data_IF_533187003154
#
_entry.id   IF_533187003154
#
_cell.length_a   1.000
_cell.length_b   1.000
_cell.length_c   1.000
_cell.angle_alpha   90.00
_cell.angle_beta   90.00
_cell.angle_gamma   90.00
#
_symmetry.space_group_name_H-M   'P 1'
#
loop_
_entity.id
_entity.type
_entity.pdbx_description
1 polymer ?
#
# COMPACT_ATOMS: atom_id res chain seq x y z
N UNK A 1 21.48 -7.36 4.83
CA UNK A 1 21.42 -6.68 4.01
C UNK A 1 20.72 -5.32 5.20
N UNK A 2 21.80 -3.71 4.60
CA UNK A 2 21.56 -3.00 5.36
C UNK A 2 20.78 -1.76 4.72
N UNK A 3 20.88 -1.93 3.08
CA UNK A 3 20.31 -1.12 1.84
C UNK A 3 19.91 -1.39 0.44
N UNK A 4 19.50 -1.00 -0.42
CA UNK A 4 18.85 -0.77 -1.84
C UNK A 4 20.52 -1.16 -2.33
N UNK A 5 21.48 -0.61 -2.38
CA UNK A 5 22.99 -0.83 -2.80
C UNK A 5 23.19 -2.63 -2.46
N UNK A 6 23.23 -2.30 -1.91
CA UNK A 6 23.59 -4.63 -1.21
C UNK A 6 22.85 -5.16 -2.33
N UNK A 7 21.72 -5.14 -2.53
CA UNK A 7 20.32 -5.97 -3.29
C UNK A 7 21.01 -5.66 -4.99
N UNK A 8 21.59 -4.49 -5.12
CA UNK A 8 21.93 -4.06 -6.53
C UNK A 8 22.80 -4.94 -6.28
N UNK A 9 24.33 -4.90 -5.66
CA UNK A 9 25.35 -5.11 -5.69
C UNK A 9 25.12 -6.98 -6.03
N UNK A 10 24.14 -7.62 -5.21
CA UNK A 10 24.17 -9.18 -5.02
C UNK A 10 23.35 -9.13 -6.36
N UNK A 11 22.43 -8.64 -6.83
CA UNK A 11 21.89 -9.02 -8.38
C UNK A 11 22.91 -9.09 -9.13
N UNK A 12 23.70 -7.84 -9.38
CA UNK A 12 24.71 -8.00 -10.47
C UNK A 12 26.24 -9.38 -10.29
N UNK A 13 25.69 -9.71 -9.77
CA UNK A 13 26.63 -11.08 -9.36
C UNK A 13 25.58 -11.74 -10.97
N UNK A 14 24.69 -12.07 -10.45
CA UNK A 14 24.20 -12.38 -11.55
C UNK A 14 23.98 -12.34 -12.83
N UNK A 15 24.62 -11.05 -13.22
CA UNK A 15 24.64 -10.62 -14.29
C UNK A 15 25.51 -10.94 -15.28
N UNK A 16 26.66 -11.45 -14.64
CA UNK A 16 28.38 -11.82 -15.17
C UNK A 16 28.14 -13.25 -15.44
N UNK A 17 28.89 -13.32 -16.78
CA UNK A 17 28.37 -15.09 -17.12
C UNK A 17 29.98 -16.07 -15.62
N UNK A 18 28.84 -16.84 -15.42
CA UNK A 18 29.55 -17.59 -14.28
C UNK A 18 30.33 -18.45 -14.73
N UNK A 19 31.64 -18.91 -14.47
CA UNK A 19 32.47 -20.05 -14.59
C UNK A 19 31.76 -21.16 -14.05
N UNK A 20 30.79 -21.12 -12.73
CA UNK A 20 30.18 -22.36 -11.61
C UNK A 20 28.99 -21.63 -10.80
N UNK A 21 28.15 -22.83 -10.65
CA UNK A 21 26.90 -22.46 -10.36
C UNK A 21 26.70 -21.26 -8.77
N UNK A 22 26.26 -20.26 -8.67
CA UNK A 22 26.50 -18.94 -7.82
C UNK A 22 24.90 -19.05 -7.19
N UNK A 23 24.80 -19.27 -5.95
CA UNK A 23 23.84 -18.97 -4.80
C UNK A 23 23.77 -17.65 -4.96
N UNK A 24 23.03 -16.67 -4.94
CA UNK A 24 22.71 -15.33 -4.33
C UNK A 24 21.03 -15.31 -3.21
N UNK A 25 21.51 -15.56 -1.98
CA UNK A 25 20.45 -14.76 -0.87
C UNK A 25 21.11 -13.95 0.00
N UNK A 26 20.20 -12.79 0.07
CA UNK A 26 20.21 -11.54 0.87
C UNK A 26 19.61 -11.87 1.97
N UNK A 27 20.24 -11.62 3.32
CA UNK A 27 19.80 -11.97 4.20
C UNK A 27 18.79 -10.57 5.19
N UNK A 28 18.08 -11.09 5.82
CA UNK A 28 16.88 -10.00 6.78
C UNK A 28 15.60 -9.25 5.38
N UNK A 29 14.88 -8.80 5.74
CA UNK A 29 13.39 -8.38 5.18
C UNK A 29 14.31 -7.59 4.16
N UNK A 30 14.99 -6.65 3.83
CA UNK A 30 15.12 -5.75 2.70
C UNK A 30 15.70 -7.10 1.32
N UNK A 31 16.47 -8.15 2.14
CA UNK A 31 16.91 -9.25 1.10
C UNK A 31 16.06 -10.10 0.55
N UNK A 32 15.04 -10.31 1.40
CA UNK A 32 13.97 -11.22 0.19
C UNK A 32 13.84 -10.70 -1.45
N UNK A 33 13.84 -9.83 -1.97
CA UNK A 33 13.96 -9.67 -3.02
C UNK A 33 15.06 -10.34 -4.19
N UNK A 34 15.87 -10.65 -3.41
CA UNK A 34 16.71 -11.54 -4.13
C UNK A 34 16.73 -12.90 -3.86
N UNK A 35 16.01 -13.68 -2.83
CA UNK A 35 15.55 -14.55 -2.93
C UNK A 35 14.63 -15.07 -3.91
N UNK A 36 13.48 -14.26 -4.13
CA UNK A 36 12.49 -14.24 -4.72
C UNK A 36 12.76 -14.54 -6.41
N UNK A 37 13.80 -12.64 -6.80
CA UNK A 37 13.85 -12.74 -7.96
C UNK A 37 14.97 -13.12 -8.66
N UNK A 38 16.22 -13.83 -7.72
CA UNK A 38 17.48 -14.18 -7.92
C UNK A 38 17.10 -15.41 -8.75
N UNK A 39 16.70 -16.72 -8.60
CA UNK A 39 16.97 -18.03 -9.71
C UNK A 39 16.10 -17.72 -11.19
N UNK A 40 15.02 -16.63 -11.35
CA UNK A 40 15.21 -15.80 -12.45
C UNK A 40 15.90 -15.17 -13.13
N UNK A 41 16.83 -14.61 -12.34
CA UNK A 41 18.15 -14.09 -13.45
C UNK A 41 19.22 -14.89 -13.24
N UNK A 42 19.31 -15.94 -12.78
CA UNK A 42 20.80 -17.13 -13.16
C UNK A 42 21.10 -17.34 -11.07
N UNK A 43 20.56 -17.13 -10.10
CA UNK A 43 21.13 -17.54 -8.85
C UNK A 43 20.69 -19.27 -9.08
N UNK A 44 21.59 -20.66 -8.63
CA UNK A 44 20.99 -21.31 -9.04
C UNK A 44 20.05 -22.32 -8.24
N UNK A 45 19.85 -21.92 -7.55
CA UNK A 45 18.39 -22.04 -6.60
C UNK A 45 18.68 -20.71 -5.37
N UNK A 46 17.54 -21.12 -4.62
CA UNK A 46 16.97 -20.34 -3.47
C UNK A 46 16.36 -20.94 -2.12
N UNK A 47 16.43 -20.58 -1.32
CA UNK A 47 15.95 -21.50 -0.04
C UNK A 47 14.44 -20.70 0.55
N UNK A 48 13.78 -21.53 0.91
CA UNK A 48 12.29 -21.55 1.76
C UNK A 48 12.64 -22.31 2.75
N UNK A 49 11.30 -21.92 3.80
CA UNK A 49 11.51 -22.32 5.15
C UNK A 49 10.08 -23.60 5.01
N UNK A 50 10.00 -24.61 4.80
CA UNK A 50 8.77 -25.64 5.36
C UNK A 50 8.08 -25.55 6.67
N UNK A 51 8.58 -25.74 7.54
CA UNK A 51 8.66 -24.67 9.13
C UNK A 51 9.16 -23.39 9.46
N UNK A 52 10.09 -23.42 10.49
CA UNK A 52 10.95 -22.51 11.31
C UNK A 52 11.97 -22.10 9.94
N UNK A 53 11.76 -20.60 10.23
CA UNK A 53 13.39 -20.27 9.10
C UNK A 53 14.30 -20.52 9.61
N UNK A 54 15.29 -20.96 8.87
CA UNK A 54 16.79 -21.19 9.33
C UNK A 54 17.74 -19.97 9.29
N UNK A 55 16.63 -18.90 8.61
CA UNK A 55 17.89 -18.11 8.46
C UNK A 55 17.25 -16.21 8.40
N UNK A 56 17.66 -15.60 8.86
CA UNK A 56 16.45 -14.13 8.48
C UNK A 56 16.53 -13.63 7.08
N UNK A 57 15.20 -13.14 7.07
CA UNK A 57 14.74 -12.77 5.84
C UNK A 57 14.25 -14.15 4.77
N UNK A 58 14.23 -15.48 5.24
CA UNK A 58 13.95 -16.69 4.41
C UNK A 58 12.29 -17.03 4.76
N UNK A 59 11.30 -16.81 3.34
CA UNK A 59 10.26 -16.79 3.52
C UNK A 59 9.97 -18.45 3.34
N UNK A 60 8.11 -18.19 3.81
CA UNK A 60 8.05 -19.99 3.80
C UNK A 60 7.86 -20.34 2.68
N UNK A 61 8.06 -21.77 2.14
CA UNK A 61 7.33 -22.39 1.09
C UNK A 61 6.04 -21.76 0.69
N UNK A 62 4.88 -21.78 1.33
CA UNK A 62 3.62 -21.20 0.70
C UNK A 62 3.78 -20.17 0.82
N UNK A 63 4.04 -18.65 0.85
CA UNK A 63 4.63 -17.23 0.74
C UNK A 63 4.99 -17.71 -1.03
N UNK A 64 6.56 -18.33 -0.67
CA UNK A 64 7.04 -18.27 -2.28
C UNK A 64 6.12 -18.99 -3.11
N UNK A 65 5.51 -19.46 -2.69
CA UNK A 65 5.03 -20.95 -3.74
C UNK A 65 3.53 -19.81 -4.93
N UNK A 66 2.79 -19.63 -3.55
CA UNK A 66 1.21 -18.82 -3.77
C UNK A 66 1.16 -17.71 -3.83
N UNK A 67 2.33 -17.04 -2.68
CA UNK A 67 2.15 -14.91 -2.62
C UNK A 67 2.76 -14.49 -4.09
N UNK A 68 4.19 -15.07 -4.02
CA UNK A 68 5.27 -14.57 -5.11
C UNK A 68 5.23 -14.91 -6.65
N UNK A 69 4.39 -16.62 -6.78
CA UNK A 69 4.16 -16.91 -7.55
C UNK A 69 5.69 -17.71 -7.98
N UNK A 70 6.72 -17.65 -7.30
CA UNK A 70 7.96 -18.47 -7.81
C UNK A 70 8.43 -18.53 -8.72
N UNK A 71 7.41 -20.08 -9.60
CA UNK A 71 7.99 -20.60 -10.76
C UNK A 71 7.46 -19.83 -11.96
N UNK A 72 6.50 -18.75 -12.02
CA UNK A 72 5.76 -17.81 -12.52
C UNK A 72 7.16 -16.59 -13.11
N UNK A 73 7.76 -16.20 -11.97
CA UNK A 73 9.08 -15.69 -12.21
C UNK A 73 9.97 -15.68 -12.39
N UNK A 74 10.25 -14.43 -14.40
CA UNK A 74 10.74 -15.08 -15.52
C UNK A 74 11.90 -13.51 -15.10
N UNK A 75 13.08 -13.17 -15.93
CA UNK A 75 13.55 -12.28 -16.14
C UNK A 75 13.14 -11.20 -16.59
N UNK A 76 11.96 -11.22 -17.60
CA UNK A 76 11.43 -10.51 -18.36
C UNK A 76 10.45 -9.73 -17.05
N UNK A 77 10.31 -10.78 -16.35
CA UNK A 77 8.87 -10.31 -15.33
C UNK A 77 8.87 -8.61 -14.53
N UNK A 78 7.99 -7.96 -15.30
CA UNK A 78 8.63 -6.70 -14.10
C UNK A 78 8.07 -6.77 -12.85
N UNK A 79 8.71 -5.95 -12.05
CA UNK A 79 8.80 -5.65 -10.80
C UNK A 79 7.91 -5.00 -10.06
N UNK A 80 7.19 -4.87 -9.74
CA UNK A 80 6.20 -3.96 -8.77
C UNK A 80 6.60 -4.50 -7.41
N UNK A 81 6.04 -3.21 -6.42
CA UNK A 81 6.07 -3.72 -5.09
C UNK A 81 5.49 -2.49 -3.82
N UNK A 82 5.71 -2.42 -2.63
CA UNK A 82 5.49 -1.26 -1.66
C UNK A 82 6.52 -1.10 -1.21
N UNK A 83 6.89 0.33 -0.91
CA UNK A 83 7.55 1.13 -0.68
C UNK A 83 7.03 1.34 0.84
N UNK A 84 7.87 1.38 1.91
CA UNK A 84 7.40 1.72 3.43
C UNK A 84 7.83 1.18 4.30
N UNK A 85 8.36 1.58 5.31
CA UNK A 85 8.13 1.40 6.63
C UNK A 85 7.87 1.57 7.63
N UNK A 86 6.90 0.22 8.70
CA UNK A 86 7.33 -1.19 7.74
C UNK A 86 6.39 -1.46 6.65
N UNK A 87 6.63 -2.37 5.99
CA UNK A 87 5.63 -2.93 5.53
C UNK A 87 5.63 -4.73 5.40
N UNK A 88 5.97 -5.78 6.50
CA UNK A 88 5.96 -6.43 6.45
C UNK A 88 4.43 -7.22 6.85
N UNK A 89 3.59 -6.39 7.01
CA UNK A 89 1.92 -6.78 7.32
C UNK A 89 1.72 -6.41 6.41
N UNK A 90 1.83 -5.89 5.27
CA UNK A 90 1.18 -5.39 3.82
C UNK A 90 0.39 -6.57 3.15
N UNK A 91 -0.62 -6.55 3.22
CA UNK A 91 -1.81 -7.24 2.46
C UNK A 91 -1.50 -7.24 0.58
N UNK A 92 -0.88 -5.61 0.31
CA UNK A 92 -0.88 -5.69 -1.31
C UNK A 92 -0.14 -6.42 -1.65
N UNK A 93 0.76 -7.75 -1.43
CA UNK A 93 1.77 -8.65 -2.37
C UNK A 93 0.07 -9.69 -2.73
N UNK A 94 -0.27 -9.73 -1.83
CA UNK A 94 -1.38 -11.36 -2.06
C UNK A 94 -2.86 -10.48 -2.70
N UNK A 95 -2.96 -9.18 -2.90
CA UNK A 95 -4.05 -8.73 -3.64
C UNK A 95 -3.57 -8.69 -5.27
N UNK A 96 -1.97 -7.96 -5.56
CA UNK A 96 -1.91 -7.14 -6.86
C UNK A 96 -0.96 -8.92 -7.25
N UNK A 97 -0.65 -9.63 -6.68
CA UNK A 97 -0.11 -11.38 -7.08
C UNK A 97 -1.08 -11.95 -7.59
N UNK A 98 -2.02 -12.06 -6.84
CA UNK A 98 -3.39 -12.47 -7.54
C UNK A 98 -4.47 -12.14 -8.54
N UNK A 99 -4.14 -10.67 -8.43
CA UNK A 99 -4.44 -9.63 -10.15
C UNK A 99 -3.80 -9.98 -11.12
N UNK A 100 -2.72 -9.87 -10.68
CA UNK A 100 -2.08 -10.01 -12.12
C UNK A 100 -1.92 -11.28 -12.80
N UNK A 101 -1.93 -12.75 -11.75
CA UNK A 101 -2.31 -14.23 -12.38
C UNK A 101 -3.70 -14.08 -12.90
N UNK A 102 -4.75 -13.49 -12.54
CA UNK A 102 -5.78 -13.81 -12.44
C UNK A 102 -5.88 -13.67 -14.70
N UNK A 103 -5.20 -11.61 -14.49
CA UNK A 103 -5.11 -11.02 -16.15
C UNK A 103 -4.32 -12.01 -16.81
N UNK A 104 -3.14 -12.47 -16.26
CA UNK A 104 -2.54 -13.56 -16.98
C UNK A 104 -1.18 -12.20 -17.40
N UNK A 105 -0.71 -11.54 -16.58
CA UNK A 105 0.13 -10.46 -16.72
C UNK A 105 1.58 -10.73 -15.88
N UNK A 106 2.54 -10.74 -16.79
CA UNK A 106 3.88 -11.10 -16.64
C UNK A 106 4.60 -10.04 -15.31
N UNK A 107 4.02 -9.62 -13.95
CA UNK A 107 4.14 -8.96 -13.39
C UNK A 107 4.81 -9.83 -11.72
N UNK A 108 5.71 -9.19 -10.96
CA UNK A 108 5.62 -9.72 -9.62
C UNK A 108 5.63 -8.82 -8.63
N UNK A 109 4.61 -8.48 -7.45
CA UNK A 109 4.74 -7.42 -6.63
C UNK A 109 5.00 -8.34 -5.34
N UNK A 110 5.95 -6.82 -4.83
CA UNK A 110 7.21 -6.83 -3.89
C UNK A 110 6.98 -6.74 -2.73
N UNK A 111 7.93 -6.81 -1.27
CA UNK A 111 7.69 -6.01 -0.16
C UNK A 111 8.98 -5.18 -0.50
N UNK A 112 9.47 -3.67 -0.72
CA UNK A 112 10.14 -2.76 -0.83
C UNK A 112 10.51 -2.10 0.31
N UNK A 113 10.73 -2.84 2.03
CA UNK A 113 11.37 -2.25 3.31
C UNK A 113 12.73 -1.24 2.79
N UNK A 114 11.99 0.58 3.16
CA UNK A 114 12.56 1.27 2.94
C UNK A 114 12.61 2.49 3.86
N UNK A 115 14.03 2.49 4.00
CA UNK A 115 14.49 3.42 5.48
C UNK A 115 14.49 4.77 4.99
N UNK A 116 15.58 4.54 3.92
CA UNK A 116 16.22 5.72 3.31
C UNK A 116 15.75 5.12 1.50
N UNK A 117 15.07 6.42 1.26
CA UNK A 117 14.52 6.83 0.48
C UNK A 117 15.53 7.03 -1.04
N UNK A 118 16.96 7.83 -0.81
CA UNK A 118 17.39 7.99 -1.71
C UNK A 118 18.35 7.34 -2.19
N UNK A 119 18.44 6.09 -1.35
CA UNK A 119 19.04 4.33 -1.69
C UNK A 119 18.24 3.79 -2.60
N UNK A 120 16.73 3.72 -1.91
CA UNK A 120 15.75 2.99 -2.94
C UNK A 120 16.01 3.48 -4.68
N UNK A 121 15.92 5.31 -4.71
CA UNK A 121 15.69 5.61 -5.96
C UNK A 121 16.97 5.53 -6.79
N UNK A 122 18.02 5.65 -6.29
CA UNK A 122 19.59 5.26 -7.19
C UNK A 122 19.87 3.78 -7.24
N UNK A 123 18.90 3.06 -6.96
CA UNK A 123 19.07 1.35 -6.70
C UNK A 123 17.88 0.77 -7.86
N UNK A 124 17.21 1.40 -7.61
CA UNK A 124 15.77 0.79 -8.01
C UNK A 124 15.79 0.53 -9.67
N UNK A 125 16.24 1.36 -10.52
CA UNK A 125 16.13 0.79 -11.89
C UNK A 125 16.73 0.28 -12.70
N UNK A 126 17.93 -0.01 -11.83
CA UNK A 126 19.41 -1.29 -11.53
C UNK A 126 18.75 -1.92 -11.04
N UNK A 127 18.19 -2.03 -10.32
CA UNK A 127 17.41 -3.48 -10.25
C UNK A 127 16.22 -4.25 -10.78
N UNK A 128 15.93 -3.28 -11.71
CA UNK A 128 14.28 -3.83 -12.42
C UNK A 128 12.96 -3.17 -11.96
N UNK A 129 12.77 -2.44 -11.12
CA UNK A 129 11.77 -2.08 -10.59
C UNK A 129 11.20 -0.93 -11.34
N UNK A 130 9.86 -1.17 -11.59
CA UNK A 130 8.86 -0.54 -13.06
C UNK A 130 7.99 0.25 -12.50
N UNK A 131 7.38 0.01 -11.03
CA UNK A 131 6.46 0.76 -10.10
C UNK A 131 6.32 0.34 -8.80
N UNK A 132 5.94 1.17 -8.25
CA UNK A 132 5.61 0.49 -7.04
C UNK A 132 4.36 1.52 -5.67
N UNK A 133 3.71 0.82 -4.89
CA UNK A 133 3.05 2.00 -3.93
C UNK A 133 3.66 2.27 -2.98
N UNK A 134 3.32 3.38 -2.33
CA UNK A 134 4.21 4.38 -1.45
C UNK A 134 3.16 4.08 -0.17
N UNK A 135 3.44 3.78 1.19
CA UNK A 135 2.30 3.93 2.39
C UNK A 135 3.44 4.44 3.31
N UNK A 136 3.48 4.78 4.49
CA UNK A 136 3.60 5.02 5.81
C UNK A 136 5.32 4.79 5.75
N UNK A 137 6.14 6.01 6.06
CA UNK A 137 5.77 7.31 6.62
C UNK A 137 5.88 8.42 4.92
N UNK A 138 6.47 7.45 3.54
CA UNK A 138 6.73 8.21 2.54
C UNK A 138 5.75 8.63 1.64
N UNK A 139 4.25 8.93 2.10
CA UNK A 139 3.41 9.60 0.91
C UNK A 139 3.75 10.81 0.71
N UNK A 140 4.59 11.50 1.20
CA UNK A 140 5.12 13.17 1.08
C UNK A 140 6.37 13.16 0.60
N UNK A 141 7.48 12.35 1.46
CA UNK A 141 8.52 12.45 1.35
C UNK A 141 9.44 12.15 0.13
N UNK A 142 8.05 11.00 -0.58
CA UNK A 142 8.89 10.36 -2.44
C UNK A 142 9.00 11.40 -3.15
N UNK A 143 7.77 12.85 -2.91
CA UNK A 143 7.73 13.65 -4.07
C UNK A 143 8.93 14.15 -4.86
N UNK A 144 9.95 14.67 -3.97
CA UNK A 144 11.24 15.36 -4.15
C UNK A 144 12.17 14.17 -5.50
N UNK A 145 11.90 12.96 -4.80
CA UNK A 145 12.56 11.89 -6.07
C UNK A 145 11.34 11.25 -7.56
N UNK A 146 10.72 13.14 -7.94
CA UNK A 146 9.55 12.42 -8.96
C UNK A 146 9.83 13.39 -9.72
N UNK A 147 10.07 12.81 -10.74
CA UNK A 147 10.05 14.13 -11.96
C UNK A 147 8.63 14.54 -12.61
N UNK A 148 7.41 14.06 -12.29
CA UNK A 148 6.06 14.40 -12.77
C UNK A 148 5.64 14.21 -11.75
N UNK A 149 4.49 15.02 -11.26
CA UNK A 149 3.23 14.58 -10.79
C UNK A 149 1.85 14.49 -11.47
N UNK A 150 0.78 13.89 -11.49
CA UNK A 150 -0.68 14.04 -11.76
C UNK A 150 -1.22 15.36 -10.81
N UNK A 151 -2.12 15.53 -11.42
CA UNK A 151 -2.71 16.31 -11.06
C UNK A 151 -3.39 16.43 -9.78
N UNK A 152 -3.98 15.03 -9.50
CA UNK A 152 -4.61 14.51 -8.22
C UNK A 152 -3.64 14.24 -6.84
N UNK A 153 -2.09 13.50 -7.50
CA UNK A 153 -1.02 13.92 -6.53
C UNK A 153 -0.46 15.64 -6.03
N UNK A 154 -0.87 16.07 -7.21
CA UNK A 154 -0.02 17.44 -6.90
C UNK A 154 -1.37 18.31 -5.92
N UNK A 155 -2.44 18.20 -6.11
CA UNK A 155 -3.46 18.58 -5.41
C UNK A 155 -3.29 17.92 -4.31
N UNK A 156 -3.23 16.76 -3.42
CA UNK A 156 -3.16 16.28 -2.53
C UNK A 156 -1.77 16.56 -1.65
N UNK A 157 -1.01 16.71 -2.37
CA UNK A 157 0.42 17.50 -1.84
C UNK A 157 0.97 15.91 -1.03
N UNK A 158 0.39 14.52 -1.63
CA UNK A 158 1.09 13.36 -1.36
C UNK A 158 1.06 12.68 -2.33
N UNK A 159 1.85 11.02 -2.58
CA UNK A 159 1.66 10.42 -3.66
C UNK A 159 1.79 8.58 -2.85
N UNK A 160 0.92 8.17 -3.14
CA UNK A 160 0.80 6.41 -2.82
C UNK A 160 1.26 5.73 -4.18
N UNK A 161 1.72 6.49 -5.24
CA UNK A 161 1.46 5.12 -6.16
C UNK A 161 2.31 5.95 -7.37
N UNK A 162 3.83 5.08 -7.71
CA UNK A 162 4.43 5.70 -8.33
C UNK A 162 4.93 4.54 -9.59
N UNK A 163 5.20 4.87 -10.90
CA UNK A 163 5.67 4.14 -12.25
C UNK A 163 6.69 4.85 -13.33
N UNK A 164 7.44 4.25 -13.98
CA UNK A 164 8.71 4.77 -14.51
C UNK A 164 8.01 4.45 -15.97
N UNK A 165 8.08 5.90 -16.38
CA UNK A 165 7.56 6.20 -17.79
C UNK A 165 8.72 7.52 -18.18
N UNK A 166 8.89 7.46 -19.89
CA UNK A 166 9.45 8.18 -20.42
C UNK A 166 10.74 8.90 -19.62
N UNK A 167 11.65 8.12 -19.21
CA UNK A 167 13.29 8.43 -18.44
C UNK A 167 12.75 9.04 -17.50
N UNK A 168 11.56 8.76 -16.50
CA UNK A 168 11.57 9.68 -15.14
C UNK A 168 10.43 8.92 -14.66
N UNK A 169 10.43 8.96 -13.07
CA UNK A 169 9.25 8.48 -11.90
C UNK A 169 8.32 9.60 -12.16
N UNK A 170 7.01 8.95 -12.44
CA UNK A 170 5.58 9.90 -12.28
C UNK A 170 4.87 9.16 -10.75
N UNK A 171 4.68 10.24 -10.17
CA UNK A 171 3.21 9.86 -9.19
C UNK A 171 2.10 10.65 -9.47
N UNK A 172 1.37 9.36 -8.60
CA UNK A 172 -0.22 9.58 -8.51
C UNK A 172 -0.71 9.41 -7.32
N UNK A 173 -1.81 9.54 -6.78
CA UNK A 173 -2.19 9.52 -5.76
C UNK A 173 -4.10 8.94 -5.66
N UNK A 174 -4.06 7.54 -5.97
CA UNK A 174 -5.12 6.93 -5.92
C UNK A 174 -6.06 6.73 -4.64
N UNK A 175 -5.34 6.72 -3.50
CA UNK A 175 -6.59 7.57 -2.16
C UNK A 175 -6.98 8.22 -2.42
N UNK A 176 -7.13 9.06 -3.18
CA UNK A 176 -8.40 10.51 -3.39
C UNK A 176 -9.01 9.99 -4.37
N UNK A 177 -8.88 8.90 -5.16
CA UNK A 177 -9.82 7.96 -6.05
C UNK A 177 -10.63 6.88 -5.05
N UNK A 178 -9.61 6.12 -4.09
CA UNK A 178 -10.43 4.89 -2.88
C UNK A 178 -11.52 5.97 -2.00
N UNK A 179 -10.93 7.23 -1.83
CA UNK A 179 -12.10 7.95 -0.86
C UNK A 179 -12.87 8.07 -1.24
N UNK A 180 -13.46 8.73 -2.71
CA UNK A 180 -14.56 8.67 -3.65
C UNK A 180 -15.25 7.66 -3.93
N UNK A 181 -14.67 6.60 -4.04
CA UNK A 181 -15.29 5.40 -3.91
C UNK A 181 -16.02 4.67 -3.10
N UNK A 182 -15.42 4.88 -1.89
CA UNK A 182 -15.86 4.54 -0.91
C UNK A 182 -17.34 5.56 -0.38
N UNK A 183 -17.03 6.65 -0.45
CA UNK A 183 -18.30 7.69 -0.11
C UNK A 183 -19.36 7.52 -1.02
N UNK A 184 -19.28 7.29 -2.70
CA UNK A 184 -19.89 6.78 -3.26
C UNK A 184 -20.86 5.22 -3.20
N UNK A 185 -19.77 3.96 -2.60
CA UNK A 185 -20.80 2.63 -2.22
C UNK A 185 -21.26 3.08 -1.48
N UNK A 186 -21.37 4.12 -0.07
CA UNK A 186 -22.18 4.28 0.71
C UNK A 186 -23.66 5.34 0.51
N UNK A 187 -23.37 5.85 -1.14
CA UNK A 187 -24.90 6.96 -1.39
C UNK A 187 -24.32 7.91 -0.49
N UNK A 188 -23.23 8.11 0.01
CA UNK A 188 -22.54 9.54 0.85
C UNK A 188 -22.05 11.01 -0.21
N UNK A 189 -23.50 11.98 -0.53
CA UNK A 189 -23.30 13.07 -1.02
C UNK A 189 -22.21 14.14 -0.54
N UNK A 190 -21.50 14.57 0.15
CA UNK A 190 -20.69 15.11 0.44
C UNK A 190 -20.76 16.73 0.28
N UNK A 191 -21.68 17.12 -0.78
CA UNK A 191 -21.80 18.68 -1.27
C UNK A 191 -22.20 19.11 -0.15
N UNK A 192 -21.78 20.69 0.53
CA UNK A 192 -22.72 21.22 1.27
C UNK A 192 -22.86 20.62 2.68
N UNK A 193 -21.84 19.44 3.12
CA UNK A 193 -21.74 18.85 4.31
C UNK A 193 -20.31 19.68 5.05
N UNK A 194 -20.32 18.78 6.29
CA UNK A 194 -19.50 19.46 7.05
C UNK A 194 -17.87 18.28 7.73
N UNK A 195 -17.23 18.13 7.41
CA UNK A 195 -16.45 16.76 7.15
C UNK A 195 -15.69 16.89 8.90
N UNK A 196 -14.97 16.50 9.60
CA UNK A 196 -14.11 15.72 10.43
C UNK A 196 -13.27 15.04 10.01
N UNK A 197 -11.91 15.30 9.86
CA UNK A 197 -10.62 13.89 9.61
C UNK A 197 -10.22 13.93 10.81
N UNK A 198 -9.36 13.01 11.52
CA UNK A 198 -8.66 12.53 12.43
C UNK A 198 -7.37 12.10 11.77
N UNK A 199 -5.90 12.80 12.01
CA UNK A 199 -4.84 12.58 11.37
C UNK A 199 -4.91 13.82 10.55
N UNK A 200 -3.32 13.73 10.26
CA UNK A 200 -2.95 14.87 9.22
C UNK A 200 -1.84 14.60 8.53
N UNK A 201 -1.35 12.79 8.21
CA UNK A 201 -0.69 12.49 7.66
C UNK A 201 -1.07 12.03 5.99
N UNK A 202 -0.49 11.49 5.07
CA UNK A 202 -0.51 11.62 3.86
C UNK A 202 -2.06 10.97 3.46
N UNK A 203 -2.64 10.19 4.43
CA UNK A 203 -3.83 9.39 3.58
C UNK A 203 -5.16 10.76 4.36
N UNK A 204 -5.14 11.42 4.93
CA UNK A 204 -5.96 12.48 5.78
C UNK A 204 -5.98 13.45 4.66
N UNK A 205 -4.24 14.52 3.60
CA UNK A 205 -4.09 14.91 2.76
C UNK A 205 -5.18 14.49 1.39
N UNK A 206 -5.00 13.36 1.14
CA UNK A 206 -5.71 12.36 0.47
C UNK A 206 -7.29 12.46 0.17
N UNK A 207 -7.96 12.29 1.65
CA UNK A 207 -9.01 13.11 1.88
C UNK A 207 -9.52 14.15 1.52
N UNK A 208 -9.30 15.16 1.86
CA UNK A 208 -8.78 16.51 2.18
C UNK A 208 -9.32 16.72 0.33
N UNK A 209 -8.39 16.32 -0.38
CA UNK A 209 -8.34 16.72 -1.82
C UNK A 209 -9.79 15.37 -2.27
N UNK A 210 -10.07 14.97 -1.57
CA UNK A 210 -11.53 13.82 -2.04
C UNK A 210 -12.77 14.67 -1.92
N UNK A 211 -11.97 15.62 -1.50
CA UNK A 211 -13.59 16.37 -0.39
C UNK A 211 -13.83 17.66 -0.72
N UNK A 212 -13.14 18.14 -2.01
CA UNK A 212 -13.41 19.66 -2.69
C UNK A 212 -15.30 20.41 -2.48
N UNK A 213 -15.98 19.52 -2.59
CA UNK A 213 -17.55 19.95 -2.19
C UNK A 213 -18.52 20.16 -1.04
N UNK A 214 -17.31 19.66 0.40
CA UNK A 214 -17.74 19.99 1.24
C UNK A 214 -17.87 21.40 1.76
N UNK A 215 -18.39 21.74 2.62
CA UNK A 215 -19.19 22.86 3.10
C UNK A 215 -17.66 23.30 3.98
N UNK A 216 -17.21 22.75 4.61
CA UNK A 216 -16.44 22.58 5.85
C UNK A 216 -15.92 21.21 6.10
N UNK A 217 -14.09 21.36 5.77
CA UNK A 217 -13.46 20.21 6.13
C UNK A 217 -12.45 20.71 7.43
N UNK A 218 -12.98 20.00 8.14
CA UNK A 218 -11.83 20.06 9.89
C UNK A 218 -10.89 18.94 9.84
N UNK A 219 -9.96 18.82 10.12
CA UNK A 219 -8.48 18.70 10.42
C UNK A 219 -7.80 18.67 11.64
N UNK A 220 -7.82 17.30 12.21
CA UNK A 220 -7.72 17.57 13.42
C UNK A 220 -6.33 16.68 13.83
N UNK A 221 -4.91 17.29 13.94
CA UNK A 221 -3.45 16.45 14.00
C UNK A 221 -3.44 15.62 15.16
N UNK A 222 -3.14 14.82 15.50
CA UNK A 222 -3.10 13.40 16.71
C UNK A 222 -2.90 14.18 18.16
N UNK A 223 -2.39 15.22 18.27
CA UNK A 223 -3.11 15.93 19.82
C UNK A 223 -4.14 16.60 20.21
N UNK A 224 -5.32 16.57 19.12
CA UNK A 224 -6.15 17.30 18.83
C UNK A 224 -7.18 16.36 18.72
N UNK A 225 -7.23 15.14 18.50
CA UNK A 225 -8.27 14.12 17.98
C UNK A 225 -9.24 14.00 19.19
N UNK A 226 -9.17 13.77 21.06
CA UNK A 226 -9.71 14.30 21.70
C UNK A 226 -11.13 14.95 21.63
N UNK A 227 -10.63 16.25 20.58
CA UNK A 227 -11.70 17.47 20.96
C UNK A 227 -12.67 16.83 19.61
N UNK A 228 -12.62 15.80 19.02
CA UNK A 228 -13.35 15.71 17.83
C UNK A 228 -14.79 15.43 18.49
N UNK A 229 -14.86 14.77 19.59
CA UNK A 229 -16.46 14.63 20.26
C UNK A 229 -16.95 15.59 20.27
N UNK A 230 -16.30 16.78 20.31
CA UNK A 230 -16.92 18.10 21.09
C UNK A 230 -17.18 18.63 19.52
N UNK A 231 -17.09 18.25 18.70
CA UNK A 231 -17.55 18.85 17.00
C UNK A 231 -18.54 18.38 15.92
N UNK A 232 -19.93 18.19 16.44
CA UNK A 232 -20.92 17.79 15.61
C UNK A 232 -21.01 17.81 13.81
N UNK A 233 -20.46 17.03 12.88
CA UNK A 233 -20.34 16.86 11.77
C UNK A 233 -21.18 15.94 11.00
N UNK A 234 -21.15 15.78 9.49
CA UNK A 234 -22.04 15.34 9.04
C UNK A 234 -21.31 13.73 8.87
N UNK A 235 -19.92 14.30 8.61
CA UNK A 235 -19.10 12.84 8.24
C UNK A 235 -17.72 13.04 9.15
N UNK A 236 -17.29 11.76 9.86
CA UNK A 236 -15.61 11.42 10.15
C UNK A 236 -15.34 10.79 9.96
N UNK A 237 -14.23 11.09 9.78
CA UNK A 237 -13.11 10.11 9.07
C UNK A 237 -12.19 9.36 9.87
N UNK A 238 -11.03 8.96 10.03
CA UNK A 238 -10.65 8.26 10.55
C UNK A 238 -9.34 8.05 9.60
N UNK A 239 -8.23 8.50 9.76
CA UNK A 239 -7.33 8.61 8.83
C UNK A 239 -5.93 8.66 9.53
N UNK A 240 -6.01 8.04 10.27
CA UNK A 240 -4.69 7.20 11.96
C UNK A 240 -4.85 6.29 11.30
N UNK A 241 -3.72 5.14 12.09
CA UNK A 241 -3.30 4.06 12.50
C UNK A 241 -4.04 3.77 13.50
N UNK A 242 -4.97 4.36 14.37
CA UNK A 242 -5.32 3.82 15.44
C UNK A 242 -6.67 2.81 15.54
N UNK A 243 -6.38 1.44 15.99
CA UNK A 243 -7.04 0.13 15.40
C UNK A 243 -6.75 -0.50 14.69
N UNK A 244 -5.70 -0.02 14.19
CA UNK A 244 -5.36 -1.11 13.39
C UNK A 244 -4.43 -2.08 13.68
N UNK A 245 -4.53 -3.32 13.04
CA UNK A 245 -3.30 -4.51 13.66
C UNK A 245 -2.04 -4.56 13.91
N UNK A 246 -1.64 -4.65 14.91
CA UNK A 246 -2.21 -5.75 15.45
C UNK A 246 -2.70 -4.68 17.03
N UNK A 247 -2.60 -3.22 17.39
CA UNK A 247 -3.18 -2.59 18.06
C UNK A 247 -4.54 -2.20 17.57
N UNK A 248 -5.55 -3.65 17.66
CA UNK A 248 -6.98 -4.01 17.10
C UNK A 248 -7.67 -2.99 18.20
N UNK A 249 -7.37 -3.20 19.75
CA UNK A 249 -8.25 -2.45 20.56
C UNK A 249 -8.57 -1.13 20.94
N UNK A 250 -7.22 -0.05 20.09
CA UNK A 250 -7.07 0.77 20.11
C UNK A 250 -8.38 1.84 19.22
N UNK A 251 -8.67 2.94 19.28
CA UNK A 251 -9.54 3.95 18.58
C UNK A 251 -9.68 4.60 19.09
N UNK A 252 -9.36 6.22 18.02
CA UNK A 252 -9.59 7.17 17.72
C UNK A 252 -10.11 8.08 18.75
N UNK A 253 -11.43 7.49 19.26
CA UNK A 253 -13.02 8.03 20.14
C UNK A 253 -13.11 6.92 20.55
N UNK A 254 -13.46 6.74 21.95
CA UNK A 254 -13.91 6.36 23.26
C UNK A 254 -15.60 6.08 23.29
N UNK A 255 -15.87 7.82 22.98
CA UNK A 255 -17.00 8.19 23.40
C UNK A 255 -18.20 8.37 22.37
N UNK A 256 -19.16 9.54 23.15
CA UNK A 256 -20.40 9.84 21.36
C UNK A 256 -19.45 9.72 20.42
N UNK A 257 -20.32 9.20 19.17
CA UNK A 257 -19.91 10.02 18.18
C UNK A 257 -20.34 10.95 17.14
N UNK A 258 -19.87 12.22 17.03
CA UNK A 258 -20.49 13.13 17.10
C UNK A 258 -20.61 13.41 14.89
N UNK A 259 -20.93 12.05 14.72
CA UNK A 259 -20.98 12.05 13.51
C UNK A 259 -22.02 11.19 12.79
N UNK A 260 -23.33 11.40 11.48
CA UNK A 260 -24.15 10.43 11.29
C UNK A 260 -23.78 9.36 10.59
N UNK A 261 -22.25 9.27 9.41
CA UNK A 261 -21.58 8.95 9.24
C UNK A 261 -20.29 8.64 9.57
N UNK A 262 -19.67 7.09 9.60
CA UNK A 262 -18.35 6.83 10.25
C UNK A 262 -17.63 6.34 9.13
N UNK A 263 -16.18 6.99 7.97
CA UNK A 263 -15.40 6.28 7.64
C UNK A 263 -14.31 6.23 8.34
N UNK A 264 -13.96 4.59 8.45
CA UNK A 264 -12.68 4.18 8.95
C UNK A 264 -11.17 4.17 7.76
N UNK A 265 -10.49 4.54 7.48
CA UNK A 265 -9.93 4.28 6.96
C UNK A 265 -8.76 2.91 6.70
N UNK A 266 -8.71 2.57 8.18
CA UNK A 266 -8.25 1.20 8.22
C UNK A 266 -9.18 0.00 7.93
N UNK A 267 -8.27 -0.80 7.43
CA UNK A 267 -8.62 -1.51 6.74
C UNK A 267 -8.79 -3.36 7.36
N UNK A 268 -7.26 -3.42 8.48
CA UNK A 268 -6.88 -4.65 9.04
C UNK A 268 -7.28 -4.13 10.20
N UNK A 269 -8.50 -4.46 11.06
CA UNK A 269 -8.89 -4.98 10.81
C UNK A 269 -10.20 -4.93 10.08
N UNK A 270 -11.25 -5.76 9.14
CA UNK A 270 -12.41 -4.62 8.37
C UNK A 270 -13.03 -4.22 9.52
N UNK A 271 -13.61 -4.65 10.84
CA UNK A 271 -14.10 -3.92 11.80
C UNK A 271 -13.64 -3.20 12.91
N UNK A 272 -13.42 -2.23 12.79
CA UNK A 272 -12.13 -1.45 14.29
C UNK A 272 -13.08 -0.92 15.38
N UNK A 273 -12.34 -0.83 15.99
CA UNK A 273 -13.32 -0.30 17.50
C UNK A 273 -14.02 0.75 16.81
N UNK A 274 -13.11 1.71 16.38
CA UNK A 274 -14.14 2.61 16.07
C UNK A 274 -15.49 2.24 15.58
N UNK A 275 -15.85 1.86 14.36
CA UNK A 275 -16.81 1.13 13.34
C UNK A 275 -17.77 0.47 14.01
N UNK A 276 -17.42 -0.27 15.25
CA UNK A 276 -18.14 -1.30 16.04
C UNK A 276 -19.18 -0.33 17.00
N UNK A 277 -17.96 0.99 17.70
CA UNK A 277 -19.00 2.20 18.35
C UNK A 277 -20.03 2.84 17.84
N UNK A 278 -18.67 2.83 16.50
CA UNK A 278 -20.48 3.75 15.67
C UNK A 278 -21.91 2.91 15.15
N UNK A 279 -21.95 1.51 15.24
CA UNK A 279 -22.69 1.00 14.61
C UNK A 279 -23.66 0.74 15.89
N UNK A 280 -22.98 0.89 16.95
CA UNK A 280 -23.92 0.82 18.60
C UNK A 280 -24.35 1.64 18.42
N UNK A 281 -24.42 2.79 18.31
CA UNK A 281 -24.58 3.82 18.50
C UNK A 281 -25.47 4.64 17.05
N UNK A 282 -25.69 3.48 16.47
CA UNK A 282 -26.62 4.01 15.03
C UNK A 282 -26.91 4.35 13.69
N UNK A 283 -25.03 4.57 13.86
CA UNK A 283 -24.36 6.03 12.91
C UNK A 283 -24.58 4.69 11.83
N UNK A 284 -24.26 5.55 10.35
CA UNK A 284 -23.79 4.68 9.05
C UNK A 284 -22.25 4.76 9.36
N UNK A 285 -21.61 3.24 9.15
CA UNK A 285 -20.47 3.26 8.72
C UNK A 285 -20.12 2.60 7.12
N UNK A 286 -18.68 3.28 6.98
CA UNK A 286 -17.79 2.79 5.82
C UNK A 286 -16.44 2.29 6.34
N UNK A 287 -16.56 1.12 5.91
CA UNK A 287 -15.42 0.44 6.52
C UNK A 287 -13.89 0.90 5.37
N UNK A 288 -13.03 0.68 6.05
CA UNK A 288 -11.45 1.08 4.61
C UNK A 288 -11.44 0.02 3.74
N UNK A 289 -11.36 -1.40 4.15
CA UNK A 289 -11.75 -2.49 2.90
C UNK A 289 -12.22 -1.90 1.49
N UNK A 290 -13.38 -1.32 1.56
CA UNK A 290 -13.53 -0.56 0.00
C UNK A 290 -12.63 0.50 0.04
N UNK A 291 -12.01 1.08 0.65
CA UNK A 291 -11.23 2.30 0.21
C UNK A 291 -10.07 1.61 -0.37
N UNK A 292 -9.67 0.78 0.26
CA UNK A 292 -7.84 -0.16 0.56
C UNK A 292 -7.92 -0.74 -1.12
N UNK A 293 -9.61 -1.39 -1.51
CA UNK A 293 -9.56 -2.33 -2.84
C UNK A 293 -9.40 -1.25 -3.71
N UNK A 294 -10.39 -0.39 -3.32
CA UNK A 294 -10.53 0.61 -4.99
C UNK A 294 -9.44 1.45 -5.27
N UNK A 295 -8.32 1.91 -4.19
CA UNK A 295 -7.20 2.36 -4.51
C UNK A 295 -6.42 1.77 -5.48
N UNK A 296 -6.24 0.41 -4.84
CA UNK A 296 -5.46 -0.69 -5.44
C UNK A 296 -6.11 -1.24 -6.77
N UNK A 297 -7.47 -1.28 -7.14
CA UNK A 297 -7.47 -1.49 -8.53
C UNK A 297 -6.55 -0.36 -8.70
N UNK A 298 -7.47 0.97 -9.05
CA UNK A 298 -6.45 1.71 -9.86
C UNK A 298 -5.04 1.52 -10.02
N UNK A 299 -4.13 1.46 -8.67
CA UNK A 299 -2.90 1.27 -8.85
C UNK A 299 -2.55 0.10 -10.06
N UNK A 300 -3.38 -0.96 -10.03
CA UNK A 300 -3.44 -2.20 -11.42
C UNK A 300 -3.40 -1.91 -12.13
N UNK A 301 -4.37 -0.63 -12.70
CA UNK A 301 -4.93 0.02 -13.80
C UNK A 301 -3.54 0.56 -14.75
N UNK A 302 -3.05 1.33 -13.54
CA UNK A 302 -2.08 2.82 -14.00
C UNK A 302 -0.70 1.68 -14.28
N UNK A 303 -0.30 0.68 -13.70
CA UNK A 303 0.87 0.00 -13.95
C UNK A 303 0.44 -0.77 -15.03
N UNK A 304 0.05 -1.69 -14.84
CA UNK A 304 -0.80 -2.29 -16.44
C UNK A 304 -1.18 -1.81 -17.76
N UNK A 305 -2.19 -1.21 -17.38
CA UNK A 305 -2.88 -0.91 -18.62
C UNK A 305 -3.94 -1.19 -19.24
N UNK A 306 -4.29 -2.29 -18.02
CA UNK A 306 -5.52 -3.55 -18.57
C UNK A 306 -6.55 -3.09 -17.02
N UNK A 307 -7.65 -3.06 -17.53
CA UNK A 307 -8.95 -3.04 -16.48
C UNK A 307 -8.54 -4.20 -14.68
N UNK A 308 -8.88 -3.24 -14.01
CA UNK A 308 -8.91 -4.26 -12.70
C UNK A 308 -9.69 -5.67 -12.53
N UNK A 309 -9.32 -6.95 -12.68
CA UNK A 309 -9.83 -8.07 -12.40
C UNK A 309 -11.24 -7.70 -11.15
N UNK A 310 -12.40 -7.46 -11.45
CA UNK A 310 -13.39 -6.87 -10.44
C UNK A 310 -13.58 -8.01 -9.38
N UNK A 311 -13.53 -9.41 -9.44
CA UNK A 311 -13.13 -10.64 -8.79
C UNK A 311 -12.36 -10.59 -7.75
N UNK A 312 -11.56 -9.88 -7.92
CA UNK A 312 -9.91 -9.47 -7.30
C UNK A 312 -10.32 -8.54 -5.62
N UNK A 313 -10.94 -7.49 -6.86
CA UNK A 313 -10.82 -5.96 -5.76
C UNK A 313 -12.56 -5.81 -5.82
N UNK A 314 -13.19 -6.74 -6.03
CA UNK A 314 -14.48 -6.10 -5.05
C UNK A 314 -14.28 -6.96 -3.52
N UNK A 315 -15.15 -6.54 -2.85
CA UNK A 315 -15.57 -7.09 -1.66
C UNK A 315 -15.86 -7.77 -1.50
N UNK A 316 -15.79 -9.06 -2.12
CA UNK A 316 -16.23 -10.64 -1.20
C UNK A 316 -16.35 -10.84 0.00
N UNK A 317 -16.97 -11.02 0.77
CA UNK A 317 -16.62 -11.39 2.31
C UNK A 317 -15.93 -12.77 2.55
N UNK A 318 -14.54 -12.16 2.76
CA UNK A 318 -13.25 -13.50 3.20
C UNK A 318 -12.40 -13.24 2.28
N UNK A 319 -12.08 -12.29 1.45
CA UNK A 319 -10.83 -12.37 0.14
C UNK A 319 -9.28 -11.81 0.72
N UNK A 320 -9.30 -11.08 1.78
CA UNK A 320 -8.60 -10.55 2.57
C UNK A 320 -7.90 -11.38 3.95
#
# INVERSE_FOLDING_TARGET
MNSWSDNRRLLSLLSREQRKPVIVAGMGELGQITRIIGPARGSFLTYAASTAASAPGQLSTGEMLNVYRFRRVRRSTKLIGIVGSPVGHSLSPNLHNRAFDSANLDFVYLKFPTADLKDFFENARAIGIVGFSVTIPHKTAVIPFLGELTAEARNAGAVNTVWWRDGKWIGENTDVYGVRAALASAKFDVSGKTVVILGAGGAAKAAVAALKAARNVTVLPRREIASASARRCDLLINATPLGMSPAVDESPLDGPIPADVVFDMVYNPPITRLLKSARDQGKTVIQGTTMFLAQAARQFEIWTGHRAPSEIFEAKTGLL
#
